data_IF_921069271454
#
_entry.id   IF_921069271454
#
_cell.length_a   1.000
_cell.length_b   1.000
_cell.length_c   1.000
_cell.angle_alpha   90.00
_cell.angle_beta   90.00
_cell.angle_gamma   90.00
#
_symmetry.space_group_name_H-M   'P 1'
#
loop_
_entity.id
_entity.type
_entity.pdbx_description
1 polymer ?
#
# COMPACT_ATOMS: atom_id res chain seq x y z
N UNK A 1 26.58 -21.43 -53.88
CA UNK A 1 27.11 -20.26 -53.65
C UNK A 1 27.75 -20.46 -52.17
N UNK A 2 29.10 -20.85 -52.82
CA UNK A 2 29.60 -21.11 -51.21
C UNK A 2 30.97 -20.10 -50.90
N UNK A 3 30.26 -19.34 -49.90
CA UNK A 3 31.76 -17.78 -49.32
C UNK A 3 33.11 -18.78 -48.69
N UNK A 4 34.00 -19.08 -48.91
CA UNK A 4 35.14 -19.39 -48.34
C UNK A 4 35.20 -19.92 -47.05
N UNK A 5 36.40 -20.32 -46.25
CA UNK A 5 36.15 -20.86 -44.97
C UNK A 5 36.58 -19.81 -44.08
N UNK A 6 36.05 -19.91 -43.08
CA UNK A 6 35.87 -18.88 -42.41
C UNK A 6 36.56 -19.06 -41.04
N UNK A 7 37.69 -18.24 -40.51
CA UNK A 7 38.38 -18.47 -39.20
C UNK A 7 37.33 -18.46 -37.83
N UNK A 8 37.75 -19.39 -36.59
CA UNK A 8 36.88 -19.67 -35.84
C UNK A 8 37.44 -18.88 -34.80
N UNK A 9 36.59 -17.22 -35.15
CA UNK A 9 36.89 -16.82 -33.76
C UNK A 9 35.68 -15.39 -33.87
N UNK A 10 35.55 -14.77 -33.18
CA UNK A 10 34.56 -13.66 -32.72
C UNK A 10 34.47 -12.95 -33.99
N UNK A 11 33.22 -13.09 -34.80
CA UNK A 11 32.97 -11.83 -35.55
C UNK A 11 32.52 -10.34 -34.89
N UNK A 12 33.76 -9.49 -35.32
CA UNK A 12 33.86 -7.88 -35.20
C UNK A 12 31.96 -7.34 -35.55
N UNK A 13 32.19 -7.68 -36.51
CA UNK A 13 31.24 -6.72 -37.13
C UNK A 13 29.83 -7.23 -36.63
N UNK A 14 29.25 -5.84 -36.02
CA UNK A 14 27.68 -6.65 -35.58
C UNK A 14 26.67 -6.80 -36.40
N UNK A 15 26.13 -6.26 -37.45
CA UNK A 15 25.69 -7.15 -38.37
C UNK A 15 25.94 -8.67 -39.04
N UNK A 16 27.30 -8.81 -39.76
CA UNK A 16 27.48 -10.07 -39.96
C UNK A 16 27.57 -11.18 -38.62
N UNK A 17 27.76 -10.41 -37.25
CA UNK A 17 27.44 -11.13 -36.22
C UNK A 17 26.25 -12.08 -36.11
N UNK A 18 25.60 -10.76 -35.75
CA UNK A 18 23.67 -11.05 -36.33
C UNK A 18 23.22 -11.91 -37.17
N UNK A 19 23.28 -12.23 -38.69
CA UNK A 19 23.19 -12.48 -39.80
C UNK A 19 23.68 -13.96 -39.45
N UNK A 20 24.78 -13.97 -39.45
CA UNK A 20 25.31 -15.44 -38.96
C UNK A 20 25.45 -16.34 -37.57
N UNK A 21 24.82 -15.55 -36.79
CA UNK A 21 23.66 -16.21 -34.67
C UNK A 21 22.79 -16.97 -35.83
N UNK A 22 21.85 -16.21 -36.73
CA UNK A 22 20.53 -16.64 -36.82
C UNK A 22 20.10 -17.82 -37.80
N UNK A 23 22.06 -17.97 -38.69
CA UNK A 23 21.95 -18.74 -39.54
C UNK A 23 22.48 -20.17 -39.41
N UNK A 24 23.28 -19.95 -37.76
CA UNK A 24 24.14 -21.14 -37.10
C UNK A 24 22.56 -21.66 -36.06
N UNK A 25 22.37 -20.50 -35.25
CA UNK A 25 21.53 -21.17 -34.70
C UNK A 25 20.60 -22.30 -35.33
N UNK A 26 20.15 -21.58 -36.56
CA UNK A 26 18.74 -22.77 -37.20
C UNK A 26 19.39 -23.75 -37.80
N UNK A 27 20.94 -23.91 -38.16
CA UNK A 27 21.37 -24.94 -38.50
C UNK A 27 21.92 -25.66 -37.43
N UNK A 28 21.95 -25.45 -35.92
CA UNK A 28 22.58 -26.11 -34.97
C UNK A 28 21.15 -26.71 -34.14
N UNK A 29 20.30 -26.08 -34.25
CA UNK A 29 18.86 -26.65 -33.82
C UNK A 29 18.50 -27.78 -35.01
N UNK A 30 18.44 -27.73 -36.06
CA UNK A 30 17.93 -29.18 -37.14
C UNK A 30 18.95 -29.89 -36.66
N UNK A 31 20.38 -29.87 -36.52
CA UNK A 31 21.45 -30.89 -35.99
C UNK A 31 20.82 -31.99 -35.24
N UNK A 32 20.60 -30.85 -33.86
CA UNK A 32 20.47 -31.34 -32.90
C UNK A 32 18.94 -32.43 -33.16
N UNK A 33 17.65 -31.92 -33.88
CA UNK A 33 16.43 -32.48 -34.16
C UNK A 33 16.81 -33.87 -35.04
N UNK A 34 17.80 -33.43 -35.77
CA UNK A 34 18.60 -34.49 -36.69
C UNK A 34 19.22 -35.81 -35.91
N UNK A 35 19.90 -35.38 -34.95
CA UNK A 35 20.08 -36.56 -33.99
C UNK A 35 19.34 -37.40 -32.96
N UNK A 36 18.60 -36.45 -32.06
CA UNK A 36 17.46 -36.81 -31.47
C UNK A 36 16.30 -37.81 -32.13
N UNK A 37 16.25 -37.50 -33.51
CA UNK A 37 15.41 -38.19 -34.18
C UNK A 37 16.07 -39.52 -35.00
N UNK A 38 16.91 -39.65 -35.34
CA UNK A 38 17.88 -40.76 -35.72
C UNK A 38 18.40 -41.31 -35.08
N UNK A 39 18.58 -41.44 -33.29
CA UNK A 39 19.13 -42.27 -32.86
C UNK A 39 18.59 -42.39 -31.32
N UNK A 40 17.23 -41.92 -31.33
CA UNK A 40 16.61 -41.82 -30.26
C UNK A 40 16.76 -41.30 -28.38
N UNK A 41 17.05 -40.55 -29.38
CA UNK A 41 18.17 -39.37 -27.75
C UNK A 41 17.77 -38.04 -27.76
N UNK A 42 17.55 -38.25 -26.49
CA UNK A 42 16.94 -36.67 -25.58
C UNK A 42 18.32 -35.63 -25.55
N UNK A 43 17.89 -34.69 -26.23
CA UNK A 43 18.45 -33.86 -27.07
C UNK A 43 18.32 -32.16 -26.54
N UNK A 44 18.72 -31.77 -25.33
CA UNK A 44 18.43 -30.00 -25.10
C UNK A 44 19.64 -29.21 -25.64
N UNK A 45 19.00 -28.12 -25.71
CA UNK A 45 19.88 -26.64 -26.23
C UNK A 45 19.75 -25.43 -25.59
N UNK A 46 20.25 -24.84 -25.21
CA UNK A 46 20.26 -24.05 -24.59
C UNK A 46 21.53 -22.81 -25.19
N UNK A 47 21.11 -21.70 -25.57
CA UNK A 47 21.74 -20.58 -26.17
C UNK A 47 21.23 -19.65 -25.93
N UNK A 48 22.44 -18.40 -24.73
CA UNK A 48 21.90 -17.03 -24.77
C UNK A 48 22.98 -16.19 -26.08
N UNK A 49 21.91 -15.70 -26.51
CA UNK A 49 22.71 -14.38 -27.11
C UNK A 49 23.14 -12.74 -26.60
N UNK A 50 23.86 -12.82 -27.41
CA UNK A 50 25.07 -11.47 -26.57
C UNK A 50 24.18 -10.20 -25.98
N UNK A 51 22.87 -10.19 -26.17
CA UNK A 51 21.82 -9.60 -25.37
C UNK A 51 20.82 -10.17 -24.23
N UNK A 52 21.57 -11.62 -23.62
CA UNK A 52 20.81 -12.24 -22.68
C UNK A 52 19.67 -12.85 -23.23
N UNK A 53 18.81 -12.66 -24.53
CA UNK A 53 17.67 -13.33 -24.68
C UNK A 53 18.42 -14.59 -25.43
N UNK A 54 17.39 -15.57 -24.22
CA UNK A 54 17.35 -17.30 -24.47
C UNK A 54 16.48 -17.79 -25.89
N UNK A 55 17.11 -19.06 -26.66
CA UNK A 55 16.71 -19.65 -27.42
C UNK A 55 17.22 -20.97 -27.15
N UNK A 56 16.00 -21.38 -27.13
CA UNK A 56 16.26 -23.43 -26.69
C UNK A 56 15.91 -24.13 -27.78
N UNK A 57 16.04 -25.40 -27.55
CA UNK A 57 15.20 -26.52 -28.00
C UNK A 57 15.49 -27.79 -27.14
N UNK A 58 14.01 -28.34 -27.11
CA UNK A 58 13.83 -30.01 -26.60
C UNK A 58 13.70 -31.21 -27.30
N UNK A 59 14.03 -32.04 -27.47
CA UNK A 59 13.49 -33.41 -28.29
C UNK A 59 11.94 -33.34 -27.74
N UNK A 60 11.25 -33.84 -29.13
CA UNK A 60 9.73 -34.08 -28.99
C UNK A 60 8.95 -34.87 -28.12
N UNK A 61 10.02 -36.15 -27.36
CA UNK A 61 9.61 -37.00 -26.35
C UNK A 61 9.84 -36.22 -24.77
N UNK A 62 10.47 -35.34 -25.09
CA UNK A 62 10.87 -35.02 -23.57
C UNK A 62 11.28 -33.35 -23.27
N UNK A 63 10.32 -32.73 -22.41
CA UNK A 63 10.22 -31.50 -22.39
C UNK A 63 11.63 -30.88 -21.67
N UNK A 64 11.81 -29.90 -21.99
CA UNK A 64 13.40 -29.20 -21.48
C UNK A 64 13.46 -29.24 -19.87
N UNK A 65 12.34 -29.66 -18.62
CA UNK A 65 12.30 -29.71 -17.45
C UNK A 65 12.80 -31.14 -17.60
N UNK A 66 12.13 -32.19 -18.13
CA UNK A 66 12.65 -33.29 -17.83
C UNK A 66 13.79 -33.80 -18.02
N UNK A 67 14.92 -33.08 -19.53
CA UNK A 67 15.79 -33.63 -19.80
C UNK A 67 16.43 -33.15 -18.61
N UNK A 68 16.52 -31.38 -18.07
CA UNK A 68 17.51 -30.46 -17.09
C UNK A 68 17.94 -31.70 -16.04
N UNK A 69 16.32 -32.15 -14.92
CA UNK A 69 15.92 -32.48 -14.03
C UNK A 69 16.88 -34.48 -14.50
N UNK A 70 17.22 -34.62 -15.63
CA UNK A 70 17.62 -36.24 -15.40
C UNK A 70 18.83 -36.05 -15.64
N UNK A 71 19.31 -34.74 -16.63
CA UNK A 71 21.09 -33.98 -16.09
C UNK A 71 21.60 -34.24 -14.74
N UNK A 72 20.14 -33.13 -14.16
CA UNK A 72 21.05 -32.86 -12.81
C UNK A 72 20.80 -34.18 -11.66
N UNK A 73 20.00 -34.72 -11.49
CA UNK A 73 19.85 -36.16 -10.93
C UNK A 73 21.49 -37.10 -11.21
N UNK A 74 22.10 -36.91 -12.74
CA UNK A 74 23.05 -37.84 -13.21
C UNK A 74 24.65 -37.25 -12.84
N UNK A 75 24.20 -35.88 -12.72
CA UNK A 75 25.31 -34.71 -12.35
C UNK A 75 25.62 -34.95 -11.07
N UNK A 76 24.78 -34.78 -10.05
CA UNK A 76 24.54 -34.99 -8.67
C UNK A 76 25.45 -36.07 -8.46
N UNK A 77 24.93 -37.86 -8.82
CA UNK A 77 25.62 -38.94 -9.04
C UNK A 77 27.17 -38.77 -9.28
N UNK A 78 27.53 -38.31 -9.91
CA UNK A 78 29.03 -37.91 -11.07
C UNK A 78 29.63 -37.17 -9.68
N UNK A 79 28.99 -35.77 -9.46
CA UNK A 79 29.80 -34.74 -8.30
C UNK A 79 30.16 -35.44 -6.88
N UNK A 80 30.22 -36.83 -6.59
CA UNK A 80 30.38 -37.20 -5.28
C UNK A 80 32.20 -37.53 -5.21
N UNK A 81 32.69 -37.16 -6.25
CA UNK A 81 33.79 -36.83 -6.60
C UNK A 81 34.45 -35.49 -6.30
N UNK A 82 33.48 -34.62 -6.15
CA UNK A 82 34.27 -33.53 -6.04
C UNK A 82 34.05 -32.73 -4.81
N UNK A 83 34.47 -32.21 -3.35
CA UNK A 83 34.13 -31.93 -2.35
C UNK A 83 33.27 -30.98 -1.52
N UNK A 84 33.91 -29.36 -3.05
CA UNK A 84 33.79 -28.57 -2.40
C UNK A 84 32.30 -27.94 -2.73
N UNK A 85 31.63 -28.11 -3.49
CA UNK A 85 30.32 -27.54 -4.25
C UNK A 85 29.31 -28.51 -3.49
N UNK A 86 29.61 -30.15 -2.96
CA UNK A 86 28.69 -30.83 -2.66
C UNK A 86 27.35 -29.85 -1.11
N UNK A 87 28.63 -29.52 0.19
CA UNK A 87 28.43 -29.23 1.24
C UNK A 87 27.08 -27.81 1.21
N UNK A 88 27.35 -26.96 0.19
CA UNK A 88 26.53 -25.76 -0.23
C UNK A 88 24.93 -26.17 -0.15
N UNK A 89 25.16 -26.85 -1.94
CA UNK A 89 24.05 -27.66 -2.07
C UNK A 89 23.17 -28.60 -2.07
N UNK A 90 24.29 -29.19 -1.13
CA UNK A 90 23.37 -30.48 -0.31
C UNK A 90 22.66 -29.73 1.15
N UNK A 91 23.09 -28.85 1.72
CA UNK A 91 22.08 -27.61 2.65
C UNK A 91 21.11 -27.11 2.22
N UNK A 92 21.41 -26.35 0.82
CA UNK A 92 19.95 -25.77 0.20
C UNK A 92 19.26 -27.11 -0.57
N UNK A 93 19.29 -27.96 -0.70
CA UNK A 93 18.69 -29.17 -1.35
C UNK A 93 17.43 -29.54 0.06
N UNK A 94 18.31 -29.68 1.50
CA UNK A 94 17.74 -30.29 2.60
C UNK A 94 16.82 -29.03 3.11
N UNK A 95 17.03 -27.65 2.86
CA UNK A 95 16.59 -26.98 4.12
C UNK A 95 15.15 -25.84 2.86
N UNK A 96 15.38 -26.40 1.69
CA UNK A 96 14.29 -25.99 0.38
C UNK A 96 13.12 -26.70 0.89
N UNK A 97 12.82 -28.18 0.78
CA UNK A 97 11.58 -28.54 1.19
C UNK A 97 11.07 -27.82 2.89
N UNK A 98 11.76 -28.26 3.42
CA UNK A 98 11.58 -27.23 4.96
C UNK A 98 10.92 -26.63 5.09
N UNK A 99 11.48 -25.31 4.36
CA UNK A 99 11.37 -23.82 3.96
C UNK A 99 9.38 -23.88 3.23
N UNK A 100 9.65 -24.51 2.23
CA UNK A 100 8.22 -24.93 1.56
C UNK A 100 7.26 -25.58 2.47
N UNK A 101 7.55 -26.68 3.24
CA UNK A 101 6.31 -27.07 4.22
C UNK A 101 6.13 -25.84 5.13
N UNK A 102 7.00 -24.93 5.46
CA UNK A 102 7.07 -24.03 6.68
C UNK A 102 5.65 -23.04 6.10
N UNK A 103 5.93 -22.53 4.75
CA UNK A 103 5.57 -21.48 3.71
C UNK A 103 3.56 -22.04 4.08
N UNK A 104 3.37 -23.79 3.45
CA UNK A 104 1.96 -24.10 3.19
C UNK A 104 1.66 -24.19 4.70
N UNK A 105 2.17 -24.25 6.02
CA UNK A 105 1.79 -24.59 6.95
C UNK A 105 1.10 -23.18 7.79
N UNK A 106 2.35 -22.12 7.30
CA UNK A 106 1.78 -20.55 7.70
C UNK A 106 0.91 -20.25 6.90
N UNK A 107 -0.13 -20.57 5.17
CA UNK A 107 -0.68 -20.01 4.49
C UNK A 107 -1.71 -20.62 4.82
N UNK A 108 -1.93 -22.37 5.10
CA UNK A 108 -2.61 -22.77 5.52
C UNK A 108 -3.46 -22.23 6.97
N UNK A 109 -2.35 -21.79 8.23
CA UNK A 109 -3.13 -20.99 9.33
C UNK A 109 -3.53 -19.62 9.02
N UNK A 110 -3.43 -18.59 7.87
CA UNK A 110 -4.22 -17.91 7.43
C UNK A 110 -5.17 -17.97 7.03
N UNK A 111 -5.46 -19.48 6.12
CA UNK A 111 -6.79 -19.54 5.61
C UNK A 111 -7.86 -19.95 7.08
N UNK A 112 -7.29 -20.72 7.77
CA UNK A 112 -7.95 -20.84 8.70
C UNK A 112 -8.51 -19.69 10.25
N UNK A 113 -7.45 -18.73 9.92
CA UNK A 113 -7.94 -17.48 10.86
C UNK A 113 -8.40 -16.59 10.07
N UNK A 114 -8.73 -16.54 8.70
CA UNK A 114 -10.22 -16.14 7.80
C UNK A 114 -11.37 -16.98 7.80
N UNK A 115 -11.20 -18.37 8.34
CA UNK A 115 -12.37 -19.03 8.64
C UNK A 115 -12.44 -20.18 7.23
N UNK A 116 -11.52 -20.07 6.41
CA UNK A 116 -11.77 -21.08 5.18
C UNK A 116 -10.95 -21.97 5.81
N UNK A 117 -11.09 -23.10 5.05
CA UNK A 117 -10.48 -24.51 5.17
C UNK A 117 -10.69 -25.48 6.43
N UNK A 118 -11.74 -24.79 7.64
CA UNK A 118 -11.75 -25.37 8.40
C UNK A 118 -12.07 -27.07 8.88
N UNK A 119 -12.63 -27.58 7.97
CA UNK A 119 -13.77 -29.14 7.67
C UNK A 119 -12.57 -29.99 8.14
N UNK A 120 -11.37 -29.62 7.71
CA UNK A 120 -10.39 -30.47 8.53
C UNK A 120 -9.62 -30.44 9.77
N UNK A 121 -10.38 -29.58 10.23
CA UNK A 121 -9.84 -29.53 11.97
C UNK A 121 -10.87 -30.05 12.67
N UNK A 122 -9.88 -30.57 13.59
CA UNK A 122 -10.71 -31.03 14.97
C UNK A 122 -11.03 -30.46 15.83
N UNK A 123 -12.15 -30.86 16.64
CA UNK A 123 -13.01 -29.83 17.58
C UNK A 123 -12.42 -28.97 18.71
N UNK A 124 -11.14 -29.69 19.00
CA UNK A 124 -9.73 -29.02 20.27
C UNK A 124 -9.18 -27.96 19.51
N UNK A 125 -8.54 -28.44 18.11
CA UNK A 125 -7.97 -27.02 17.54
C UNK A 125 -8.77 -25.93 16.69
N UNK A 126 -9.77 -26.17 16.75
CA UNK A 126 -11.16 -25.11 16.05
C UNK A 126 -11.49 -24.64 17.81
N UNK A 127 -11.40 -25.29 18.78
CA UNK A 127 -11.61 -24.28 20.35
C UNK A 127 -10.44 -23.31 20.54
N UNK A 128 -8.58 -24.46 19.86
CA UNK A 128 -8.13 -23.43 20.05
C UNK A 128 -7.62 -22.12 19.32
N UNK A 129 -8.19 -22.27 18.28
CA UNK A 129 -8.35 -21.11 16.78
C UNK A 129 -9.13 -20.25 17.73
N UNK A 130 -10.10 -20.52 18.19
CA UNK A 130 -11.53 -19.67 18.59
C UNK A 130 -10.85 -18.90 19.53
N UNK A 131 -9.91 -19.80 20.59
CA UNK A 131 -9.39 -18.48 21.45
C UNK A 131 -8.33 -17.98 21.12
N UNK A 132 -7.38 -18.04 20.12
CA UNK A 132 -6.30 -17.46 19.51
C UNK A 132 -7.37 -16.03 19.25
N UNK A 133 -7.85 -16.21 18.45
CA UNK A 133 -8.51 -15.27 17.56
C UNK A 133 -9.59 -14.04 18.84
N UNK A 134 -9.98 -14.75 19.22
CA UNK A 134 -10.72 -13.62 20.32
C UNK A 134 -9.67 -13.11 21.31
N UNK A 135 -8.20 -13.64 22.00
CA UNK A 135 -7.50 -13.31 22.34
C UNK A 135 -6.84 -12.03 21.82
N UNK A 136 -6.09 -12.40 20.71
CA UNK A 136 -5.97 -11.29 18.82
C UNK A 136 -6.91 -9.94 19.40
N UNK A 137 -8.59 -10.35 19.33
CA UNK A 137 -9.03 -9.08 18.82
C UNK A 137 -9.43 -7.94 19.85
N UNK A 138 -9.45 -8.76 21.53
CA UNK A 138 -9.43 -8.19 22.71
C UNK A 138 -7.85 -7.32 22.45
N UNK A 139 -6.61 -7.74 22.29
CA UNK A 139 -5.66 -6.77 22.26
C UNK A 139 -5.70 -5.86 21.57
N UNK A 140 -6.10 -5.92 20.04
CA UNK A 140 -6.23 -5.34 18.96
C UNK A 140 -6.92 -3.89 19.30
N UNK A 141 -8.75 -4.65 20.10
CA UNK A 141 -9.47 -3.80 20.39
C UNK A 141 -8.98 -2.43 21.61
N UNK A 142 -8.96 -3.39 22.58
CA UNK A 142 -7.49 -2.58 23.38
C UNK A 142 -6.70 -1.46 23.25
N UNK A 143 -5.93 -1.56 22.05
CA UNK A 143 -4.67 -1.05 21.81
C UNK A 143 -5.52 0.07 20.85
N UNK A 144 -6.83 -0.02 20.29
CA UNK A 144 -7.14 1.09 19.46
C UNK A 144 -7.96 1.76 19.93
N UNK A 145 -8.28 1.32 21.42
CA UNK A 145 -9.20 2.08 22.10
C UNK A 145 -8.75 3.08 23.22
N UNK A 146 -7.23 2.44 23.16
CA UNK A 146 -6.28 3.36 24.14
C UNK A 146 -5.92 4.61 22.59
N UNK A 147 -5.51 4.21 21.87
CA UNK A 147 -4.82 5.63 20.62
C UNK A 147 -5.84 6.66 20.59
N UNK A 148 -7.35 6.25 20.76
CA UNK A 148 -8.20 6.91 20.52
C UNK A 148 -8.88 8.17 22.04
N UNK A 149 -8.87 7.07 22.91
CA UNK A 149 -8.49 8.00 23.99
C UNK A 149 -7.44 9.19 24.18
N UNK A 150 -6.61 8.91 23.55
CA UNK A 150 -5.12 9.45 23.66
C UNK A 150 -5.54 10.62 22.70
N UNK A 151 -5.70 10.09 21.20
CA UNK A 151 -6.48 11.42 20.39
C UNK A 151 -7.60 12.24 21.21
N UNK A 152 -8.02 12.08 21.67
CA UNK A 152 -9.28 12.82 21.92
C UNK A 152 -8.56 13.60 23.51
N UNK A 153 -7.69 13.09 24.23
CA UNK A 153 -7.11 13.44 25.26
C UNK A 153 -6.25 15.08 24.43
N UNK A 154 -5.54 14.71 23.70
CA UNK A 154 -4.64 15.56 23.06
C UNK A 154 -5.96 16.63 22.18
N UNK A 155 -6.74 16.46 21.78
CA UNK A 155 -8.01 17.67 21.06
C UNK A 155 -8.48 18.40 22.52
N UNK A 156 -8.76 17.83 23.47
CA UNK A 156 -9.75 18.52 24.28
C UNK A 156 -8.22 19.27 24.85
N UNK A 157 -6.95 19.39 25.39
CA UNK A 157 -6.10 20.02 25.61
C UNK A 157 -6.03 21.62 24.53
N UNK A 158 -6.26 20.96 23.49
CA UNK A 158 -6.04 22.00 21.85
C UNK A 158 -7.38 22.81 22.46
N UNK A 159 -8.38 22.23 22.04
CA UNK A 159 -9.70 23.11 22.67
C UNK A 159 -9.54 23.97 23.62
N UNK A 160 -9.03 23.78 25.12
CA UNK A 160 -8.65 24.60 26.18
C UNK A 160 -7.82 25.77 25.98
N UNK A 161 -6.72 25.07 25.17
CA UNK A 161 -5.52 26.61 25.61
C UNK A 161 -6.38 27.23 24.28
N UNK A 162 -7.14 27.32 22.76
CA UNK A 162 -7.69 28.33 22.19
C UNK A 162 -8.91 28.87 23.07
N UNK A 163 -9.72 28.32 23.95
CA UNK A 163 -10.60 29.02 24.61
C UNK A 163 -9.65 29.83 25.57
N UNK A 164 -8.70 29.74 26.23
CA UNK A 164 -8.00 30.60 26.94
C UNK A 164 -7.64 31.88 26.12
N UNK A 165 -7.16 31.25 24.87
CA UNK A 165 -6.58 32.40 24.10
C UNK A 165 -7.60 33.81 23.65
N UNK A 166 -8.56 33.40 23.25
CA UNK A 166 -9.62 33.78 22.80
C UNK A 166 -10.48 34.21 24.35
N UNK A 167 -10.42 34.41 25.71
CA UNK A 167 -10.79 34.91 26.37
C UNK A 167 -9.83 36.14 26.83
N UNK A 168 -8.68 35.76 26.60
CA UNK A 168 -7.43 37.13 26.47
C UNK A 168 -7.25 37.96 25.32
N UNK A 169 -8.00 37.62 24.15
CA UNK A 169 -8.33 38.49 22.87
C UNK A 169 -9.32 39.47 23.38
N UNK A 170 -10.59 38.78 23.71
CA UNK A 170 -11.73 39.23 24.38
C UNK A 170 -11.42 40.50 25.38
N UNK A 171 -10.73 40.38 26.51
CA UNK A 171 -10.53 41.74 27.27
C UNK A 171 -9.53 42.34 27.08
N UNK A 172 -8.46 42.00 26.17
CA UNK A 172 -7.21 43.05 25.10
C UNK A 172 -9.04 44.15 24.53
N UNK A 173 -9.64 43.15 23.56
CA UNK A 173 -10.37 44.47 22.59
C UNK A 173 -11.56 44.86 23.69
N UNK A 174 -12.02 44.64 24.97
CA UNK A 174 -12.93 45.78 25.52
C UNK A 174 -11.73 46.61 26.49
N UNK A 175 -10.56 46.12 26.54
CA UNK A 175 -9.72 47.34 27.36
C UNK A 175 -9.29 48.17 26.44
N UNK A 176 -9.55 48.16 24.97
CA UNK A 176 -8.96 48.99 23.73
C UNK A 176 -10.39 49.82 23.55
N UNK A 177 -11.26 49.36 23.75
CA UNK A 177 -12.78 50.06 23.67
C UNK A 177 -12.84 51.02 24.56
N UNK A 178 -12.29 50.66 25.97
CA UNK A 178 -12.34 51.54 26.97
C UNK A 178 -11.02 53.04 26.33
N UNK A 179 -10.12 52.46 26.19
CA UNK A 179 -9.11 53.43 25.54
C UNK A 179 -9.15 54.27 24.83
N UNK A 180 -10.18 54.00 23.56
CA UNK A 180 -10.62 54.54 22.87
C UNK A 180 -11.99 55.69 23.10
N UNK A 181 -12.83 54.72 23.93
CA UNK A 181 -14.16 56.09 24.45
C UNK A 181 -13.60 57.41 25.05
N UNK A 182 -12.25 56.93 26.03
CA UNK A 182 -12.18 57.71 26.84
C UNK A 182 -10.93 58.72 26.01
N UNK A 183 -10.22 58.45 24.97
CA UNK A 183 -9.36 60.17 23.93
C UNK A 183 -10.59 60.36 23.23
N UNK A 184 -11.50 60.25 23.11
CA UNK A 184 -13.15 60.90 22.55
C UNK A 184 -13.08 61.47 23.37
N UNK A 185 -13.45 61.35 24.69
CA UNK A 185 -13.59 62.56 25.67
C UNK A 185 -13.10 63.75 25.60
N UNK A 186 -11.62 63.20 25.32
CA UNK A 186 -10.49 64.92 25.86
C UNK A 186 -11.22 65.68 24.49
N UNK A 187 -11.13 65.41 23.71
CA UNK A 187 -11.34 66.01 22.49
C UNK A 187 -12.33 67.08 22.26
N UNK A 188 -13.59 67.02 22.61
CA UNK A 188 -14.55 67.72 22.77
C UNK A 188 -14.79 68.86 23.51
N UNK A 189 -13.73 69.37 24.64
CA UNK A 189 -13.94 69.84 25.45
C UNK A 189 -13.32 71.49 25.36
N UNK A 190 -12.82 71.77 24.07
CA UNK A 190 -12.25 73.24 23.43
C UNK A 190 -13.26 73.85 22.37
N UNK A 191 -14.30 74.33 22.19
CA UNK A 191 -14.58 75.61 21.06
C UNK A 191 -16.05 76.40 22.22
N UNK A 192 -15.96 77.65 22.53
CA UNK A 192 -16.52 78.67 22.67
C UNK A 192 -17.91 78.53 22.10
N UNK A 193 -19.39 79.46 23.22
CA UNK A 193 -20.13 79.60 22.36
C UNK A 193 -20.91 80.98 21.65
N UNK A 194 -21.25 81.04 20.60
CA UNK A 194 -22.02 82.03 20.22
C UNK A 194 -23.96 81.35 20.12
N UNK A 195 -24.79 82.27 20.47
CA UNK A 195 -26.24 81.88 20.63
C UNK A 195 -27.38 81.40 19.73
N UNK A 196 -28.05 80.88 20.05
CA UNK A 196 -29.80 81.04 19.73
C UNK A 196 -30.13 81.69 18.04
N UNK A 197 -31.16 81.59 17.40
CA UNK A 197 -33.02 81.36 18.31
C UNK A 197 -33.42 80.16 17.96
N UNK A 198 -34.55 80.65 18.65
CA UNK A 198 -35.57 79.65 19.45
C UNK A 198 -36.81 78.80 18.87
N UNK A 199 -37.14 77.39 19.37
CA UNK A 199 -38.49 76.75 18.92
C UNK A 199 -39.65 77.71 18.25
N UNK A 200 -40.67 76.88 17.72
CA UNK A 200 -41.59 76.56 18.65
C UNK A 200 -41.12 74.77 18.02
N UNK A 201 -42.01 73.72 18.76
CA UNK A 201 -43.27 73.28 19.65
C UNK A 201 -43.88 72.83 18.90
N UNK A 202 -44.43 71.72 18.86
CA UNK A 202 -45.74 70.67 18.29
C UNK A 202 -45.48 69.20 19.40
N UNK A 203 -46.51 69.16 19.31
CA UNK A 203 -47.29 67.53 20.45
C UNK A 203 -47.39 66.06 20.06
N UNK A 204 -48.15 65.31 20.69
CA UNK A 204 -49.10 64.09 20.23
C UNK A 204 -48.16 63.44 19.63
N UNK A 205 -47.48 61.70 20.06
CA UNK A 205 -48.52 60.86 20.45
C UNK A 205 -49.39 59.79 20.11
N UNK A 206 -49.05 58.40 20.40
CA UNK A 206 -49.91 57.49 19.76
C UNK A 206 -48.98 57.04 18.58
N UNK A 207 -49.43 55.29 18.13
CA UNK A 207 -49.61 53.71 18.76
C UNK A 207 -48.99 52.65 17.59
N UNK A 208 -49.75 51.45 18.11
CA UNK A 208 -49.74 50.55 17.35
C UNK A 208 -48.69 49.62 17.16
N UNK A 209 -48.03 48.63 17.65
CA UNK A 209 -48.46 47.26 17.54
C UNK A 209 -48.60 46.27 15.77
N UNK A 210 -48.07 45.24 16.63
CA UNK A 210 -48.70 43.82 16.19
C UNK A 210 -48.32 43.65 14.82
N UNK A 211 -48.15 41.88 14.65
CA UNK A 211 -48.19 41.08 14.95
C UNK A 211 -47.40 39.81 14.57
N UNK A 212 -47.40 38.75 15.67
CA UNK A 212 -47.38 37.02 15.43
C UNK A 212 -46.84 36.61 13.96
N UNK A 213 -46.02 35.35 13.78
CA UNK A 213 -46.64 34.12 13.90
C UNK A 213 -45.83 33.14 14.27
N UNK A 214 -46.04 32.04 14.66
CA UNK A 214 -45.66 30.58 15.38
C UNK A 214 -45.92 29.76 14.18
N UNK A 215 -44.92 28.45 14.18
CA UNK A 215 -45.58 27.34 13.44
C UNK A 215 -44.52 26.35 13.36
N UNK A 216 -45.41 24.99 13.78
CA UNK A 216 -44.70 23.31 13.64
C UNK A 216 -45.48 22.48 12.34
N UNK A 217 -44.71 21.14 12.30
CA UNK A 217 -43.57 20.11 12.63
C UNK A 217 -43.55 19.23 11.49
N UNK A 218 -42.27 18.52 12.19
CA UNK A 218 -41.80 17.79 11.16
C UNK A 218 -40.57 16.93 11.48
N UNK A 219 -41.32 15.41 11.79
CA UNK A 219 -40.10 14.27 11.54
C UNK A 219 -40.76 13.03 10.99
N UNK A 220 -39.62 12.77 9.70
CA UNK A 220 -39.52 11.33 8.95
C UNK A 220 -38.27 10.53 9.22
N UNK A 221 -38.27 8.83 9.50
CA UNK A 221 -37.14 8.32 9.28
C UNK A 221 -37.07 8.11 7.96
N UNK A 222 -35.61 8.20 7.76
CA UNK A 222 -34.79 7.40 6.47
C UNK A 222 -33.82 6.61 6.55
N UNK A 223 -33.62 5.12 6.71
CA UNK A 223 -32.34 4.41 6.85
C UNK A 223 -31.36 4.25 5.23
N UNK A 224 -29.85 4.61 6.05
CA UNK A 224 -29.44 4.35 4.90
C UNK A 224 -27.91 4.63 4.86
N UNK A 225 -27.20 2.98 5.49
CA UNK A 225 -25.89 2.94 6.02
C UNK A 225 -25.26 3.41 4.86
N UNK A 226 -24.57 4.71 4.77
CA UNK A 226 -23.02 4.84 4.51
C UNK A 226 -21.57 5.25 5.44
N UNK A 227 -21.30 4.84 5.66
CA UNK A 227 -20.32 4.71 6.83
C UNK A 227 -19.07 5.69 5.92
N UNK A 228 -19.17 6.70 5.61
CA UNK A 228 -18.00 8.21 5.17
C UNK A 228 -17.28 8.06 6.37
N UNK A 229 -15.68 7.60 6.79
CA UNK A 229 -14.66 7.65 7.00
C UNK A 229 -14.20 8.84 6.96
N UNK A 230 -14.13 9.49 8.25
CA UNK A 230 -13.79 11.13 8.28
C UNK A 230 -12.77 11.31 7.29
N UNK A 231 -11.87 12.18 7.07
CA UNK A 231 -11.00 12.67 6.12
C UNK A 231 -9.64 12.75 6.99
N UNK A 232 -9.73 12.23 7.85
CA UNK A 232 -8.00 12.01 8.58
C UNK A 232 -8.16 11.08 8.88
N UNK A 233 -8.76 10.04 8.45
CA UNK A 233 -8.34 8.52 8.63
C UNK A 233 -7.75 7.92 7.47
N UNK A 234 -7.64 9.00 6.32
CA UNK A 234 -6.75 8.27 5.41
C UNK A 234 -5.82 8.82 4.48
N UNK A 235 -5.06 9.69 5.54
CA UNK A 235 -3.68 9.65 5.36
C UNK A 235 -2.80 8.87 6.43
N UNK A 236 -2.29 7.49 5.68
CA UNK A 236 -1.08 7.04 5.66
C UNK A 236 -0.89 5.78 4.49
N UNK A 237 -0.86 6.25 3.16
CA UNK A 237 -1.00 5.33 1.97
C UNK A 237 0.05 6.43 0.85
N UNK A 238 1.10 7.01 1.44
CA UNK A 238 2.48 6.71 0.62
C UNK A 238 3.60 7.22 1.52
N UNK A 239 4.54 6.48 1.61
CA UNK A 239 5.96 7.17 1.53
C UNK A 239 7.07 5.46 1.64
#
# INVERSE_FOLDING_TARGET
MGRGRVQLKRIENKISRQVTFSKRRSGLLKKAKEISILCDADVALIIFSSKGKLFEYSSDLSSMDNILERYERHSQAQSQGIPINLELRASWTLEQPKLLSRIEALQRNLRNYAGEDLDLMSLRELQHLEHQIDTALRRVRSRKNQLVNESISQQQKEVRALQEQNNVLIKQLEQQNHAQNSTSFTQQSQQPMMPLPSLPMGLDEQMIQETTQSEEVGAHVGAGNNISLPHWMISHVNR
#
